data_IF_966447691221
#
_entry.id   IF_966447691221
#
_cell.length_a   1.000
_cell.length_b   1.000
_cell.length_c   1.000
_cell.angle_alpha   90.00
_cell.angle_beta   90.00
_cell.angle_gamma   90.00
#
_symmetry.space_group_name_H-M   'P 1'
#
loop_
_entity.id
_entity.type
_entity.pdbx_description
1 polymer ?
#
# COMPACT_ATOMS: atom_id res chain seq x y z
N UNK A 1 63.38 -27.09 -6.80
CA UNK A 1 62.31 -27.32 -6.79
C UNK A 1 61.72 -26.24 -5.82
N UNK A 2 61.35 -25.08 -6.89
CA UNK A 2 60.01 -23.85 -6.25
C UNK A 2 59.05 -23.73 -7.14
N UNK A 3 57.74 -23.82 -6.32
CA UNK A 3 56.48 -23.50 -6.65
C UNK A 3 56.54 -21.84 -6.95
N UNK A 4 55.59 -22.01 -8.30
CA UNK A 4 54.40 -20.81 -8.44
C UNK A 4 53.23 -21.46 -8.56
N UNK A 5 52.34 -21.80 -7.42
CA UNK A 5 50.59 -22.21 -7.40
C UNK A 5 49.98 -21.28 -6.64
N UNK A 6 50.05 -20.33 -7.08
CA UNK A 6 49.31 -19.04 -6.10
C UNK A 6 49.06 -18.05 -7.13
N UNK A 7 48.90 -18.74 -8.67
CA UNK A 7 47.74 -17.60 -9.72
C UNK A 7 46.49 -18.46 -9.38
N UNK A 8 46.53 -19.64 -9.27
CA UNK A 8 44.85 -20.24 -9.20
C UNK A 8 44.38 -19.72 -8.10
N UNK A 9 44.46 -19.78 -7.01
CA UNK A 9 43.99 -18.92 -6.00
C UNK A 9 43.64 -18.12 -5.38
N UNK A 10 44.09 -17.30 -6.49
CA UNK A 10 43.06 -15.78 -6.51
C UNK A 10 41.97 -15.46 -7.40
N UNK A 11 41.86 -16.93 -8.42
CA UNK A 11 40.57 -16.54 -8.88
C UNK A 11 39.63 -17.10 -8.40
N UNK A 12 39.39 -17.75 -7.50
CA UNK A 12 38.52 -18.70 -6.78
C UNK A 12 37.71 -17.84 -5.50
N UNK A 13 38.39 -16.37 -5.14
CA UNK A 13 38.19 -15.61 -3.97
C UNK A 13 37.00 -14.70 -4.59
N UNK A 14 36.74 -14.16 -5.87
CA UNK A 14 35.91 -13.60 -6.84
C UNK A 14 34.44 -14.18 -6.42
N UNK A 15 34.07 -14.86 -6.83
CA UNK A 15 32.39 -15.31 -6.84
C UNK A 15 31.59 -15.49 -6.17
N UNK A 16 31.71 -15.58 -4.87
CA UNK A 16 31.70 -15.52 -3.58
C UNK A 16 30.91 -14.24 -3.31
N UNK A 17 30.24 -13.46 -4.46
CA UNK A 17 28.95 -12.95 -3.85
C UNK A 17 28.46 -13.27 -2.79
N UNK A 18 28.27 -12.78 -1.60
CA UNK A 18 27.36 -13.28 -0.60
C UNK A 18 25.98 -12.99 -0.87
N UNK A 19 25.24 -14.68 -1.48
CA UNK A 19 23.74 -14.68 -1.82
C UNK A 19 23.11 -13.61 -0.61
N UNK A 20 22.96 -12.28 -1.29
CA UNK A 20 21.88 -11.50 -0.79
C UNK A 20 21.26 -11.76 0.48
N UNK A 21 21.62 -12.54 1.27
CA UNK A 21 20.64 -12.75 2.68
C UNK A 21 19.16 -11.80 2.39
N UNK A 22 18.01 -12.38 2.07
CA UNK A 22 16.70 -12.27 2.38
C UNK A 22 16.31 -11.19 3.40
N UNK A 23 16.04 -10.54 3.40
CA UNK A 23 15.66 -9.68 4.84
C UNK A 23 14.61 -10.48 5.61
N UNK A 24 15.40 -10.50 7.07
CA UNK A 24 14.53 -11.69 7.93
C UNK A 24 13.50 -10.73 9.13
N UNK A 25 12.41 -11.28 9.32
CA UNK A 25 11.45 -10.50 10.10
C UNK A 25 11.11 -11.80 11.24
N UNK A 26 10.43 -11.30 12.27
CA UNK A 26 9.56 -11.93 13.49
C UNK A 26 8.06 -11.80 12.61
N UNK A 27 8.09 -13.20 12.61
CA UNK A 27 6.35 -13.38 12.33
C UNK A 27 5.75 -13.86 13.34
N UNK A 28 4.32 -13.05 14.38
CA UNK A 28 3.96 -13.57 15.23
C UNK A 28 2.06 -13.16 15.20
N UNK A 29 1.76 -15.21 15.42
CA UNK A 29 0.15 -14.61 15.76
C UNK A 29 -0.31 -13.77 16.76
N UNK A 30 -1.49 -13.55 16.49
CA UNK A 30 -2.13 -13.04 17.92
C UNK A 30 -1.95 -14.45 19.19
N UNK A 31 -1.96 -15.47 19.40
CA UNK A 31 -1.90 -16.18 20.42
C UNK A 31 -0.51 -15.81 21.06
N UNK A 32 0.37 -15.13 20.49
CA UNK A 32 1.86 -15.02 20.87
C UNK A 32 2.86 -15.88 20.45
N UNK A 33 2.03 -17.05 19.33
CA UNK A 33 3.45 -17.63 18.58
C UNK A 33 4.30 -16.99 17.84
N UNK A 34 5.48 -17.26 17.81
CA UNK A 34 6.22 -16.72 17.32
C UNK A 34 7.78 -17.44 16.66
N UNK A 35 8.43 -17.08 15.25
CA UNK A 35 9.19 -17.70 14.76
C UNK A 35 10.04 -16.56 13.56
N UNK A 36 10.93 -16.57 13.11
CA UNK A 36 11.62 -15.85 12.29
C UNK A 36 11.06 -16.57 10.82
N UNK A 37 10.84 -15.38 10.29
CA UNK A 37 10.42 -15.34 8.72
C UNK A 37 11.09 -14.72 7.55
N UNK A 38 11.41 -15.64 6.98
CA UNK A 38 12.50 -14.88 5.92
C UNK A 38 11.93 -14.28 4.61
N UNK A 39 11.71 -12.70 4.05
CA UNK A 39 10.80 -12.18 3.74
C UNK A 39 10.74 -12.54 2.28
N UNK A 40 9.74 -12.55 1.32
CA UNK A 40 9.63 -12.45 -0.09
C UNK A 40 9.99 -11.49 -0.71
N UNK A 41 10.77 -11.70 -1.84
CA UNK A 41 10.62 -10.95 -2.81
C UNK A 41 9.81 -9.66 -2.90
N UNK A 42 9.97 -8.44 -3.05
CA UNK A 42 9.39 -7.15 -2.65
C UNK A 42 8.40 -7.07 -1.29
N UNK A 43 9.01 -7.62 -0.22
CA UNK A 43 9.12 -7.55 1.46
C UNK A 43 9.88 -7.19 1.73
N UNK A 44 10.30 -6.36 1.85
CA UNK A 44 11.80 -4.92 2.50
C UNK A 44 11.36 -4.36 4.00
N UNK A 45 9.70 -4.74 4.18
CA UNK A 45 9.92 -4.02 5.46
C UNK A 45 9.73 -5.09 6.90
N UNK A 46 10.28 -4.96 7.90
CA UNK A 46 9.21 -5.62 8.87
C UNK A 46 8.10 -4.93 9.51
N UNK A 47 7.09 -5.01 9.80
CA UNK A 47 5.67 -4.58 10.39
C UNK A 47 5.75 -5.41 12.06
N UNK A 48 5.43 -4.69 12.96
CA UNK A 48 4.22 -4.64 14.39
C UNK A 48 3.37 -4.20 14.14
N UNK A 49 1.94 -4.83 13.97
CA UNK A 49 0.83 -4.31 14.03
C UNK A 49 0.18 -4.64 15.87
N UNK A 50 -0.28 -3.30 16.54
CA UNK A 50 -0.53 -3.38 17.87
C UNK A 50 -2.37 -3.33 17.30
N UNK A 51 -3.37 -4.24 18.24
CA UNK A 51 -4.70 -4.02 18.44
C UNK A 51 -4.83 -3.74 19.78
N UNK A 52 -5.01 -2.12 20.58
CA UNK A 52 -5.47 -1.81 21.93
C UNK A 52 -7.11 -1.83 22.08
N UNK A 53 -7.96 -2.88 23.16
CA UNK A 53 -9.22 -2.12 23.29
C UNK A 53 -9.11 -2.21 24.53
N UNK A 54 -9.72 -0.87 25.54
CA UNK A 54 -9.74 -0.35 26.69
C UNK A 54 -11.69 -0.49 26.83
N UNK A 55 -11.91 -0.86 28.03
CA UNK A 55 -13.36 -1.02 27.99
C UNK A 55 -13.52 -1.36 29.84
N UNK A 56 -14.07 -0.63 30.19
CA UNK A 56 -14.28 0.01 31.99
C UNK A 56 -12.95 -0.40 32.73
N UNK A 57 -12.00 -0.50 32.78
CA UNK A 57 -10.73 -0.17 33.09
C UNK A 57 -10.13 -1.74 32.99
N UNK A 58 -10.50 -2.70 31.85
CA UNK A 58 -9.53 -3.67 31.48
C UNK A 58 -8.93 -2.85 30.03
N UNK A 59 -7.91 -3.99 29.83
CA UNK A 59 -7.19 -3.41 28.41
C UNK A 59 -6.65 -4.98 27.81
N UNK A 60 -6.94 -4.84 26.54
CA UNK A 60 -6.62 -6.56 25.98
C UNK A 60 -6.02 -5.69 25.04
N UNK A 61 -4.55 -6.37 24.71
CA UNK A 61 -3.81 -6.26 23.60
C UNK A 61 -3.58 -7.19 22.62
N UNK A 62 -3.55 -7.13 21.35
CA UNK A 62 -3.52 -7.93 20.52
C UNK A 62 -1.95 -7.79 19.40
N UNK A 63 -0.95 -8.46 19.98
CA UNK A 63 -0.05 -8.14 18.71
C UNK A 63 0.36 -8.74 17.70
N UNK A 64 0.68 -8.88 16.62
CA UNK A 64 1.03 -9.41 14.83
C UNK A 64 2.30 -8.73 14.46
N UNK A 65 3.11 -9.73 14.21
CA UNK A 65 4.67 -9.14 13.13
C UNK A 65 4.55 -10.26 12.08
N UNK A 66 5.17 -9.60 11.08
CA UNK A 66 5.46 -10.24 9.75
C UNK A 66 6.51 -9.37 9.39
N UNK A 67 6.99 -9.73 8.03
CA UNK A 67 7.23 -9.38 6.40
C UNK A 67 6.14 -8.35 6.22
N UNK A 68 6.78 -7.34 5.12
CA UNK A 68 5.35 -6.52 4.76
C UNK A 68 6.56 -5.88 3.16
N UNK A 69 5.44 -4.43 2.91
CA UNK A 69 5.82 -4.18 1.15
C UNK A 69 6.75 -2.68 1.56
N UNK A 70 7.23 -2.21 1.11
CA UNK A 70 7.93 -1.07 1.18
C UNK A 70 6.54 -0.04 1.27
N UNK A 71 5.21 0.14 0.89
CA UNK A 71 5.02 1.08 0.83
C UNK A 71 4.07 1.08 2.02
N UNK A 72 4.11 0.47 3.13
CA UNK A 72 3.39 0.37 4.48
C UNK A 72 4.33 1.57 4.72
N UNK A 73 3.83 2.43 6.07
CA UNK A 73 4.23 3.48 6.47
C UNK A 73 3.81 3.68 8.02
N UNK A 74 4.63 4.04 9.00
CA UNK A 74 4.20 4.10 10.49
C UNK A 74 2.57 4.65 10.55
N UNK A 75 1.91 4.64 11.18
CA UNK A 75 0.51 5.13 11.67
C UNK A 75 -0.32 4.49 12.77
N UNK A 76 -1.11 5.46 13.07
CA UNK A 76 -2.03 5.11 14.05
C UNK A 76 -3.71 5.53 14.13
N UNK A 77 -4.87 4.84 14.86
CA UNK A 77 -5.78 5.35 14.63
C UNK A 77 -6.62 5.06 16.21
N UNK A 78 -7.20 5.60 16.68
CA UNK A 78 -8.14 5.35 17.77
C UNK A 78 -9.23 6.28 17.92
N UNK A 79 -10.50 5.27 18.50
CA UNK A 79 -11.88 5.43 18.48
C UNK A 79 -12.56 5.32 19.27
N UNK A 80 -13.86 5.69 19.52
CA UNK A 80 -14.77 5.31 20.69
C UNK A 80 -15.84 4.72 20.12
N UNK A 81 -16.37 3.82 20.66
CA UNK A 81 -17.55 2.52 20.48
C UNK A 81 -18.58 2.57 21.60
N UNK A 82 -19.58 3.01 22.03
CA UNK A 82 -19.67 3.08 23.57
C UNK A 82 -18.83 3.23 24.55
N UNK A 83 -18.64 2.53 25.38
CA UNK A 83 -17.28 2.60 26.19
C UNK A 83 -16.30 2.61 26.50
N UNK A 84 -16.28 1.56 24.84
CA UNK A 84 -14.74 0.91 24.33
C UNK A 84 -14.39 1.98 23.71
N UNK A 85 -12.83 1.99 23.97
CA UNK A 85 -11.44 2.67 23.21
C UNK A 85 -10.89 1.41 22.43
N UNK A 86 -11.29 1.58 21.02
CA UNK A 86 -9.93 0.56 20.33
C UNK A 86 -8.98 1.70 20.11
N UNK A 87 -7.45 1.00 20.06
CA UNK A 87 -6.78 1.44 19.68
C UNK A 87 -5.80 0.48 18.48
N UNK A 88 -5.37 1.55 17.30
CA UNK A 88 -4.74 0.44 16.34
C UNK A 88 -3.49 1.49 16.03
N UNK A 89 -2.16 0.76 16.13
CA UNK A 89 -0.79 0.91 15.81
C UNK A 89 -0.31 0.32 15.36
N UNK A 90 0.21 0.90 14.09
CA UNK A 90 0.94 0.01 13.09
C UNK A 90 2.90 0.58 13.13
N UNK A 91 3.61 -0.06 13.20
CA UNK A 91 5.30 0.31 12.67
C UNK A 91 5.94 -0.67 11.97
N UNK A 92 6.97 0.15 11.17
CA UNK A 92 7.26 -0.36 10.08
C UNK A 92 9.01 -0.36 10.73
N UNK A 93 9.54 -0.90 9.77
CA UNK A 93 11.62 -0.86 9.78
C UNK A 93 12.02 -1.59 8.98
N UNK A 94 13.24 -1.39 8.48
CA UNK A 94 13.66 -2.53 6.97
C UNK A 94 14.80 -2.53 7.53
N UNK A 95 15.39 -3.18 8.71
CA UNK A 95 16.48 -4.35 9.55
C UNK A 95 16.27 -5.22 9.62
N UNK A 96 17.26 -6.46 9.59
CA UNK A 96 17.33 -7.90 10.10
C UNK A 96 16.60 -8.03 11.38
N UNK A 97 15.28 -8.51 11.57
CA UNK A 97 14.73 -8.82 12.92
C UNK A 97 14.69 -7.78 13.50
N UNK A 98 14.37 -6.26 13.31
CA UNK A 98 14.25 -5.27 13.85
C UNK A 98 12.91 -5.44 14.17
N UNK A 99 11.54 -5.84 14.06
CA UNK A 99 10.77 -6.23 14.86
C UNK A 99 10.91 -7.11 16.13
N UNK A 100 11.61 -7.28 16.32
CA UNK A 100 12.04 -8.57 17.58
C UNK A 100 11.64 -8.24 18.89
N UNK A 101 11.98 -6.96 18.89
CA UNK A 101 11.51 -6.21 20.46
C UNK A 101 10.47 -6.16 21.09
N UNK A 102 10.32 -6.19 21.99
CA UNK A 102 8.74 -5.58 22.88
C UNK A 102 8.55 -4.33 21.79
N UNK A 103 7.30 -3.62 21.41
CA UNK A 103 6.93 -2.72 21.32
C UNK A 103 6.46 -1.73 21.98
N UNK A 104 7.47 -1.12 22.11
CA UNK A 104 7.63 -0.10 23.14
C UNK A 104 6.69 0.03 24.37
N UNK A 105 7.16 -0.57 25.07
CA UNK A 105 6.26 -0.48 27.00
C UNK A 105 5.10 0.82 26.57
N UNK A 106 3.81 0.45 26.66
CA UNK A 106 2.70 1.18 26.80
C UNK A 106 3.33 2.60 27.49
N UNK A 107 3.47 3.42 26.22
CA UNK A 107 4.02 5.34 27.09
C UNK A 107 2.81 5.28 28.12
N UNK A 108 3.49 4.94 29.37
CA UNK A 108 2.69 5.67 30.63
C UNK A 108 1.97 7.31 30.32
N UNK A 109 0.71 6.83 30.17
CA UNK A 109 0.47 8.55 29.22
C UNK A 109 0.38 9.03 29.97
N UNK A 110 1.56 9.96 29.72
CA UNK A 110 1.83 11.85 30.54
C UNK A 110 0.02 12.23 30.56
N UNK A 111 -0.13 12.81 31.51
CA UNK A 111 -1.66 13.74 31.78
C UNK A 111 -1.64 15.06 31.06
N UNK A 112 -1.03 14.72 30.00
CA UNK A 112 -0.93 16.08 29.10
C UNK A 112 -2.30 15.69 28.35
N UNK A 113 -3.16 17.29 28.48
CA UNK A 113 -4.31 16.98 27.76
C UNK A 113 -3.74 17.18 26.15
N UNK A 114 -3.79 16.61 25.16
CA UNK A 114 -3.02 16.93 24.12
C UNK A 114 -5.09 17.09 23.28
N UNK A 115 -4.57 17.60 21.99
CA UNK A 115 -6.05 17.71 21.21
C UNK A 115 -6.98 16.68 21.39
N UNK A 116 -8.41 17.53 21.68
CA UNK A 116 -9.43 16.98 21.52
C UNK A 116 -10.29 16.38 20.38
N UNK A 117 -10.62 15.73 20.02
CA UNK A 117 -11.34 15.38 18.55
C UNK A 117 -12.55 14.39 19.07
N UNK A 118 -13.85 14.84 17.95
CA UNK A 118 -14.94 13.90 17.66
C UNK A 118 -14.58 12.51 17.57
N UNK A 119 -15.35 11.40 18.01
CA UNK A 119 -15.13 9.88 17.83
C UNK A 119 -16.42 9.29 17.61
N UNK A 120 -16.48 8.46 17.02
CA UNK A 120 -17.57 7.50 16.87
C UNK A 120 -16.77 5.82 16.11
N UNK A 121 -17.82 4.98 15.90
CA UNK A 121 -17.33 3.99 14.37
C UNK A 121 -18.36 2.96 14.48
N UNK A 122 -18.25 2.95 13.13
CA UNK A 122 -19.89 2.04 12.36
C UNK A 122 -20.28 0.93 12.53
N UNK A 123 -19.26 -0.02 14.03
CA UNK A 123 -19.49 -1.50 14.84
C UNK A 123 -20.71 -1.27 15.92
N UNK A 124 -20.58 0.08 16.68
CA UNK A 124 -22.25 -0.04 17.00
C UNK A 124 -22.86 1.25 16.78
N UNK A 125 -22.85 1.36 15.42
CA UNK A 125 -23.48 2.51 14.58
C UNK A 125 -23.43 3.55 15.66
N UNK A 126 -22.27 4.46 16.20
CA UNK A 126 -22.10 5.50 16.96
C UNK A 126 -22.35 6.79 16.00
N UNK A 127 -21.66 6.57 14.53
CA UNK A 127 -21.31 7.90 13.93
C UNK A 127 -22.69 8.00 12.94
N UNK A 128 -23.69 6.51 12.57
CA UNK A 128 -24.61 6.97 11.84
C UNK A 128 -25.56 7.46 12.50
N UNK A 129 -25.61 7.12 13.73
CA UNK A 129 -26.88 7.72 14.61
C UNK A 129 -26.19 9.14 15.37
N UNK A 130 -25.19 10.08 14.92
CA UNK A 130 -25.41 10.85 15.73
C UNK A 130 -24.46 10.45 17.16
N UNK A 131 -24.07 10.08 17.60
CA UNK A 131 -23.87 9.17 19.31
C UNK A 131 -22.13 9.50 19.11
N UNK A 132 -21.77 10.66 18.61
CA UNK A 132 -20.14 11.20 18.43
C UNK A 132 -19.92 11.64 19.78
N UNK A 133 -18.51 10.79 20.88
CA UNK A 133 -18.28 11.30 21.51
C UNK A 133 -17.23 12.27 21.70
N UNK A 134 -16.45 13.07 22.89
CA UNK A 134 -15.08 13.43 22.75
C UNK A 134 -14.27 12.20 23.01
N UNK A 135 -13.19 12.50 22.31
CA UNK A 135 -11.88 11.65 22.57
C UNK A 135 -10.57 12.40 22.75
N UNK A 136 -9.77 12.76 24.07
CA UNK A 136 -7.96 13.22 24.01
C UNK A 136 -7.39 11.99 22.65
N UNK A 137 -6.66 13.14 22.42
CA UNK A 137 -5.37 11.75 21.97
C UNK A 137 -4.39 11.91 22.88
N UNK A 138 -3.36 10.84 22.18
CA UNK A 138 -2.43 10.30 23.08
C UNK A 138 -1.34 10.93 23.10
N UNK A 139 -1.02 11.33 22.00
CA UNK A 139 0.61 11.86 21.61
C UNK A 139 0.30 13.06 20.53
N UNK A 140 0.92 13.91 20.71
CA UNK A 140 1.06 14.85 20.13
C UNK A 140 0.95 15.71 18.77
N UNK A 141 1.65 14.09 18.15
CA UNK A 141 1.77 13.91 16.81
C UNK A 141 -0.11 13.40 16.17
N UNK A 142 -0.80 13.36 16.80
CA UNK A 142 -2.09 12.63 16.43
C UNK A 142 -2.88 13.59 16.32
N UNK A 143 -3.36 13.85 15.22
CA UNK A 143 -4.35 14.80 14.49
C UNK A 143 -5.84 13.97 14.73
N UNK A 144 -6.91 14.65 14.69
CA UNK A 144 -8.49 14.34 14.44
C UNK A 144 -8.33 13.85 12.98
N UNK A 145 -8.97 12.75 13.16
CA UNK A 145 -9.03 12.07 11.57
C UNK A 145 -11.27 11.72 12.04
N UNK A 146 -11.02 11.58 10.09
CA UNK A 146 -12.47 11.20 9.84
C UNK A 146 -12.30 10.32 8.78
N UNK A 147 -12.38 9.05 8.87
CA UNK A 147 -12.51 7.91 7.87
C UNK A 147 -13.64 7.36 7.19
N UNK A 148 -13.89 7.05 5.56
CA UNK A 148 -14.81 6.69 5.63
C UNK A 148 -14.51 5.13 4.41
N UNK A 149 -14.88 4.28 4.85
CA UNK A 149 -14.57 2.74 3.61
C UNK A 149 -15.62 2.00 3.24
N UNK A 150 -16.60 2.94 1.76
CA UNK A 150 -17.62 1.90 2.02
C UNK A 150 -17.63 1.26 0.22
N UNK A 151 -17.85 -0.05 0.20
CA UNK A 151 -18.07 -0.90 -0.71
C UNK A 151 -19.93 -1.28 -1.10
N UNK A 152 -19.94 -1.07 -2.26
CA UNK A 152 -21.55 -0.96 -2.53
C UNK A 152 -21.53 -2.68 -2.66
N UNK A 153 -20.97 -3.31 -2.93
CA UNK A 153 -21.26 -4.94 -3.09
C UNK A 153 -20.05 -5.36 -2.06
N UNK A 154 -21.28 -6.01 -0.58
CA UNK A 154 -20.71 -7.19 0.25
C UNK A 154 -21.22 -8.29 -0.33
N UNK A 155 -19.97 -8.90 -0.91
CA UNK A 155 -19.95 -10.25 -1.77
C UNK A 155 -19.29 -10.98 -1.49
N UNK A 156 -17.87 -10.70 -1.43
CA UNK A 156 -16.76 -11.02 -1.87
C UNK A 156 -15.78 -11.96 -0.43
N UNK A 157 -16.33 -13.01 -0.30
CA UNK A 157 -15.71 -14.07 0.96
C UNK A 157 -14.40 -13.20 0.80
N UNK A 158 -14.04 -13.02 1.76
CA UNK A 158 -12.48 -12.75 2.29
C UNK A 158 -12.47 -11.44 2.26
N UNK A 159 -12.74 -10.01 2.03
CA UNK A 159 -13.20 -8.68 1.98
C UNK A 159 -12.68 -8.12 3.94
N UNK A 160 -12.58 -7.40 3.73
CA UNK A 160 -11.97 -6.55 5.27
C UNK A 160 -13.37 -6.15 5.88
N UNK A 161 -13.93 -6.48 7.29
CA UNK A 161 -14.88 -6.25 7.99
C UNK A 161 -14.91 -4.91 8.69
N UNK A 162 -14.15 -3.96 7.69
CA UNK A 162 -13.74 -2.77 8.23
C UNK A 162 -15.15 -1.66 8.62
N UNK A 163 -15.18 -0.99 9.46
CA UNK A 163 -16.08 0.27 9.84
C UNK A 163 -16.51 0.94 8.32
N UNK A 164 -17.47 1.14 8.49
CA UNK A 164 -18.00 1.73 7.41
C UNK A 164 -17.36 3.47 7.70
N UNK A 165 -17.69 3.91 8.49
CA UNK A 165 -17.45 5.04 9.37
C UNK A 165 -16.28 5.41 10.60
N UNK A 166 -15.41 5.95 10.73
CA UNK A 166 -14.29 5.99 11.91
C UNK A 166 -14.28 7.44 11.99
N UNK A 167 -14.57 7.51 13.41
CA UNK A 167 -14.18 9.44 13.93
C UNK A 167 -13.30 9.07 14.87
N UNK A 168 -11.79 10.17 15.00
CA UNK A 168 -11.05 9.96 16.18
C UNK A 168 -9.97 10.24 16.42
N UNK A 169 -8.69 10.12 16.84
CA UNK A 169 -7.57 10.36 17.07
C UNK A 169 -6.37 9.91 15.90
N UNK A 170 -5.70 10.53 15.54
CA UNK A 170 -4.41 9.55 14.94
C UNK A 170 -3.56 10.07 13.98
N UNK A 171 -2.29 9.20 13.47
CA UNK A 171 -1.86 9.97 12.25
C UNK A 171 -1.87 8.62 11.09
N UNK A 172 -2.44 8.87 9.57
CA UNK A 172 -2.61 8.24 8.64
C UNK A 172 -1.67 8.73 7.78
N UNK A 173 -1.18 7.58 6.76
CA UNK A 173 -0.77 8.33 5.30
C UNK A 173 -1.36 9.36 4.90
N UNK A 174 -0.56 10.54 4.08
CA UNK A 174 -1.15 11.59 3.66
C UNK A 174 -1.82 12.39 4.66
N UNK A 175 -2.13 12.42 5.99
CA UNK A 175 -2.45 13.68 6.93
C UNK A 175 -1.19 15.06 6.66
N UNK A 176 -1.33 15.95 6.95
CA UNK A 176 -2.86 16.71 7.00
C UNK A 176 -3.38 16.99 5.43
N UNK A 177 -4.31 17.43 5.97
CA UNK A 177 -5.43 17.93 4.85
C UNK A 177 -6.24 16.43 4.49
N UNK A 178 -6.67 16.26 3.45
CA UNK A 178 -7.91 15.41 2.74
C UNK A 178 -7.91 14.65 1.76
N UNK A 179 -7.45 13.10 1.49
CA UNK A 179 -7.72 12.25 0.31
C UNK A 179 -9.03 11.70 0.34
N UNK A 180 -9.78 11.58 -0.92
CA UNK A 180 -11.09 10.82 -1.49
C UNK A 180 -10.21 10.09 -3.01
N UNK A 181 -10.94 8.96 -3.07
CA UNK A 181 -11.58 8.14 -4.25
C UNK A 181 -13.08 7.76 -4.43
N UNK A 182 -13.35 7.84 -5.06
CA UNK A 182 -14.57 7.02 -5.36
C UNK A 182 -15.07 6.81 -7.19
N UNK A 183 -15.36 5.66 -7.06
CA UNK A 183 -15.54 5.06 -8.20
C UNK A 183 -17.29 4.25 -8.60
N UNK A 184 -17.80 3.29 -8.81
CA UNK A 184 -18.89 3.12 -9.35
C UNK A 184 -19.54 2.89 -7.91
N UNK A 185 -18.51 1.64 -7.25
CA UNK A 185 -18.86 0.54 -6.32
C UNK A 185 -18.09 0.70 -5.03
N UNK A 186 -17.55 1.98 -4.92
CA UNK A 186 -16.21 2.28 -3.66
C UNK A 186 -16.47 3.72 -3.70
N UNK A 187 -15.78 4.15 -2.30
CA UNK A 187 -15.74 5.67 -2.04
C UNK A 187 -14.75 5.23 -0.69
N UNK A 188 -13.73 5.71 -0.65
CA UNK A 188 -12.99 5.68 0.09
C UNK A 188 -12.52 7.41 0.38
N UNK A 189 -12.80 8.19 2.10
CA UNK A 189 -12.31 9.37 2.50
C UNK A 189 -11.64 9.52 3.33
N UNK A 190 -10.21 10.17 3.56
CA UNK A 190 -10.04 10.78 4.85
C UNK A 190 -9.79 12.02 4.71
N UNK A 191 -9.96 12.48 6.31
CA UNK A 191 -10.03 13.63 6.72
C UNK A 191 -9.20 14.05 7.92
N UNK A 192 -7.76 15.05 7.85
CA UNK A 192 -7.16 14.96 9.14
C UNK A 192 -7.29 15.93 9.48
N UNK A 193 -7.05 16.66 10.19
CA UNK A 193 -6.99 18.04 10.77
C UNK A 193 -6.58 18.32 12.20
N UNK A 194 -5.96 19.66 12.50
CA UNK A 194 -4.85 19.41 13.98
C UNK A 194 -5.65 20.71 14.61
N UNK A 195 -6.87 20.83 15.00
CA UNK A 195 -7.72 22.15 15.98
C UNK A 195 -8.66 21.24 16.50
N UNK A 196 -8.71 21.50 17.38
CA UNK A 196 -9.60 21.26 18.56
C UNK A 196 -11.32 20.77 17.85
N UNK A 197 -11.65 19.57 17.53
CA UNK A 197 -12.97 18.80 17.34
C UNK A 197 -13.01 19.00 16.25
N UNK A 198 -11.64 19.71 15.38
CA UNK A 198 -11.97 20.13 13.82
C UNK A 198 -13.00 19.13 13.17
N UNK A 199 -12.93 17.58 13.10
CA UNK A 199 -13.78 16.63 12.61
C UNK A 199 -14.77 16.67 13.39
N UNK A 200 -15.82 17.07 13.56
CA UNK A 200 -16.95 17.44 13.90
C UNK A 200 -18.17 17.30 12.55
N UNK A 201 -19.24 17.37 12.84
CA UNK A 201 -20.22 17.67 12.14
C UNK A 201 -21.25 16.30 11.21
N UNK A 202 -22.06 16.14 10.75
CA UNK A 202 -22.80 15.15 9.69
C UNK A 202 -21.41 14.15 9.45
N UNK A 203 -21.52 12.60 9.30
CA UNK A 203 -20.68 12.10 8.46
C UNK A 203 -20.90 11.79 6.95
N UNK A 204 -19.84 11.76 6.56
CA UNK A 204 -19.85 12.26 4.94
C UNK A 204 -20.07 10.82 4.33
N UNK A 205 -21.38 11.33 3.25
CA UNK A 205 -21.88 10.43 2.59
C UNK A 205 -21.80 10.91 0.74
N UNK A 206 -21.41 9.94 -0.26
CA UNK A 206 -20.62 10.06 -1.19
C UNK A 206 -21.73 10.79 -2.16
N UNK A 207 -22.74 10.63 -1.66
CA UNK A 207 -24.22 10.83 -2.17
C UNK A 207 -24.35 12.87 -1.93
N UNK A 208 -24.22 12.93 -0.68
CA UNK A 208 -24.21 14.29 -0.04
C UNK A 208 -23.34 15.50 -1.02
N UNK A 209 -22.12 14.85 -1.71
CA UNK A 209 -20.88 15.47 -2.34
C UNK A 209 -21.51 15.90 -3.81
N UNK A 210 -21.64 17.06 -4.03
CA UNK A 210 -22.39 17.95 -5.37
C UNK A 210 -21.33 17.30 -6.45
N UNK A 211 -21.81 17.38 -7.62
CA UNK A 211 -20.66 16.89 -8.72
C UNK A 211 -20.25 17.94 -8.87
N UNK A 212 -18.73 17.74 -9.32
CA UNK A 212 -17.68 18.70 -9.85
C UNK A 212 -17.54 19.47 -11.08
N UNK A 213 -18.41 18.47 -11.72
CA UNK A 213 -18.39 18.62 -13.55
C UNK A 213 -17.19 18.13 -14.47
N UNK A 214 -16.47 17.18 -13.32
CA UNK A 214 -15.54 15.85 -14.26
C UNK A 214 -16.32 14.88 -14.27
N UNK A 215 -15.91 13.97 -15.50
CA UNK A 215 -16.38 13.04 -15.27
C UNK A 215 -15.16 11.84 -16.10
N UNK A 216 -15.11 10.83 -14.81
CA UNK A 216 -13.30 9.83 -15.13
C UNK A 216 -14.65 8.38 -15.48
N UNK A 217 -13.67 7.22 -16.41
CA UNK A 217 -14.18 6.20 -16.36
C UNK A 217 -13.70 5.61 -15.09
N UNK A 218 -15.04 4.44 -14.84
CA UNK A 218 -14.88 3.46 -13.46
C UNK A 218 -14.75 2.33 -14.06
N UNK A 219 -13.90 1.59 -12.58
CA UNK A 219 -13.74 -0.01 -13.28
C UNK A 219 -13.07 -0.74 -12.02
N UNK A 220 -13.16 -1.71 -11.71
CA UNK A 220 -12.32 -2.94 -10.44
C UNK A 220 -12.21 -4.21 -10.69
N UNK A 221 -10.93 -4.51 -11.09
CA UNK A 221 -10.30 -5.86 -11.39
C UNK A 221 -9.33 -5.66 -11.96
N UNK A 222 -9.15 -6.99 -13.03
CA UNK A 222 -8.03 -6.82 -14.39
C UNK A 222 -8.19 -6.11 -15.05
N UNK A 223 -7.68 -6.20 -16.27
CA UNK A 223 -7.63 -5.94 -17.17
C UNK A 223 -8.54 -6.87 -18.54
N UNK A 224 -8.88 -7.26 -18.04
CA UNK A 224 -10.06 -8.77 -18.69
C UNK A 224 -11.29 -8.72 -18.55
N UNK A 225 -11.22 -8.59 -17.00
CA UNK A 225 -12.24 -8.68 -16.30
C UNK A 225 -12.17 -8.00 -15.03
N UNK A 226 -13.62 -6.90 -15.22
CA UNK A 226 -13.78 -6.17 -13.95
C UNK A 226 -13.23 -4.12 -15.15
N UNK A 227 -12.28 -4.46 -15.91
CA UNK A 227 -11.66 -3.31 -16.42
C UNK A 227 -11.19 -3.58 -17.35
N UNK A 228 -12.04 -4.47 -18.28
CA UNK A 228 -11.97 -4.54 -19.72
C UNK A 228 -12.48 -3.12 -19.96
N UNK A 229 -12.52 -3.24 -22.03
CA UNK A 229 -13.24 -1.89 -22.29
C UNK A 229 -15.00 -1.69 -22.26
N UNK A 230 -15.36 -2.91 -22.66
CA UNK A 230 -16.83 -3.37 -22.18
C UNK A 230 -17.31 -3.14 -20.93
N UNK A 231 -16.67 -3.28 -19.91
CA UNK A 231 -16.88 -3.17 -18.49
C UNK A 231 -16.54 -1.75 -17.96
N UNK A 232 -15.84 -1.09 -18.60
CA UNK A 232 -15.72 0.52 -17.92
C UNK A 232 -16.33 1.03 -18.52
N UNK A 233 -16.80 2.66 -17.53
CA UNK A 233 -17.74 3.42 -17.83
C UNK A 233 -17.59 4.87 -17.27
N UNK A 234 -17.65 5.53 -17.62
CA UNK A 234 -18.28 7.14 -17.58
C UNK A 234 -19.34 7.22 -15.89
N UNK A 235 -18.15 7.93 -14.94
CA UNK A 235 -19.26 8.61 -13.29
C UNK A 235 -18.67 9.68 -13.44
N UNK A 236 -19.85 10.72 -13.11
CA UNK A 236 -19.73 11.79 -12.59
C UNK A 236 -19.02 11.85 -11.33
N UNK A 237 -17.70 13.05 -11.55
CA UNK A 237 -17.13 12.86 -9.90
C UNK A 237 -17.74 13.96 -9.29
N UNK A 238 -16.87 13.70 -7.91
CA UNK A 238 -18.34 14.16 -6.66
C UNK A 238 -17.17 14.84 -5.80
N UNK A 239 -17.53 16.44 -5.01
CA UNK A 239 -16.93 17.15 -4.13
C UNK A 239 -15.46 17.18 -4.70
N UNK A 240 -14.29 17.35 -3.86
CA UNK A 240 -13.12 17.44 -3.96
C UNK A 240 -12.31 16.53 -4.97
N UNK A 241 -12.89 15.57 -5.76
CA UNK A 241 -12.11 14.39 -6.19
C UNK A 241 -12.50 14.54 -7.47
N UNK A 242 -11.20 15.73 -8.27
CA UNK A 242 -11.57 16.36 -9.39
C UNK A 242 -10.81 15.40 -10.47
N UNK A 243 -9.90 14.33 -10.31
CA UNK A 243 -8.31 14.19 -11.18
C UNK A 243 -9.30 12.43 -11.36
N UNK A 244 -8.57 12.16 -12.75
CA UNK A 244 -8.81 10.50 -13.41
C UNK A 244 -7.98 10.01 -12.67
N UNK A 245 -8.22 8.53 -12.30
CA UNK A 245 -6.80 8.01 -11.79
C UNK A 245 -7.21 6.35 -12.62
N UNK A 246 -5.81 6.09 -12.92
CA UNK A 246 -5.62 4.67 -12.86
C UNK A 246 -5.09 4.33 -11.94
N UNK A 247 -4.92 3.14 -11.21
CA UNK A 247 -4.12 2.61 -10.06
C UNK A 247 -3.96 0.76 -11.14
N UNK A 248 -2.62 0.52 -10.81
CA UNK A 248 -2.49 -1.04 -11.23
C UNK A 248 -1.30 -1.42 -10.34
N UNK A 249 -1.76 -2.62 -9.75
CA UNK A 249 -0.62 -3.33 -8.85
C UNK A 249 -0.88 -5.27 -8.62
N UNK A 250 -0.70 -5.25 -7.63
CA UNK A 250 -0.97 -6.64 -7.02
C UNK A 250 -2.20 -6.95 -5.75
N UNK A 251 -2.94 -7.53 -5.27
CA UNK A 251 -3.95 -7.38 -4.48
C UNK A 251 -3.64 -9.05 -3.68
N UNK A 252 -3.08 -8.26 -2.64
CA UNK A 252 -1.91 -9.24 -1.00
C UNK A 252 -2.77 -10.33 -1.04
N UNK A 253 -4.01 -10.39 -0.57
CA UNK A 253 -4.40 -11.77 -0.50
C UNK A 253 -4.74 -12.53 -1.53
N UNK A 254 -4.57 -12.62 -3.02
CA UNK A 254 -4.35 -13.47 -4.08
C UNK A 254 -2.94 -13.47 -4.39
N UNK A 255 -2.16 -12.31 -4.66
CA UNK A 255 -1.22 -11.93 -5.48
C UNK A 255 -1.97 -11.92 -6.82
N UNK A 256 -2.56 -11.16 -7.43
CA UNK A 256 -3.13 -11.50 -8.63
C UNK A 256 -3.45 -9.81 -9.24
N UNK A 257 -3.50 -9.65 -10.18
CA UNK A 257 -3.24 -8.59 -10.96
C UNK A 257 -4.16 -7.99 -10.78
N UNK A 258 -4.47 -6.35 -10.17
CA UNK A 258 -5.53 -5.96 -10.16
C UNK A 258 -5.24 -4.54 -10.33
N UNK A 259 -6.51 -4.00 -11.06
CA UNK A 259 -6.71 -2.65 -11.18
C UNK A 259 -7.79 -1.47 -10.88
N UNK A 260 -7.76 -0.55 -10.55
CA UNK A 260 -8.71 0.55 -10.45
C UNK A 260 -8.97 1.83 -11.16
N UNK A 261 -9.58 2.30 -11.47
CA UNK A 261 -10.37 3.18 -12.09
C UNK A 261 -11.44 4.37 -11.30
N UNK A 262 -11.19 5.47 -11.35
CA UNK A 262 -12.22 6.39 -10.65
C UNK A 262 -11.72 7.61 -10.68
N UNK A 263 -12.19 8.46 -9.86
CA UNK A 263 -12.32 10.11 -9.52
C UNK A 263 -11.51 9.91 -8.41
N UNK A 264 -10.74 10.90 -7.97
CA UNK A 264 -9.58 11.30 -7.05
C UNK A 264 -9.31 12.65 -6.76
N UNK A 265 -9.29 12.67 -5.18
CA UNK A 265 -8.38 14.30 -4.79
C UNK A 265 -6.82 14.28 -5.78
N UNK A 266 -6.70 15.41 -5.96
CA UNK A 266 -5.30 15.08 -5.83
C UNK A 266 -4.01 14.52 -5.68
N UNK A 267 -4.20 14.87 -4.19
CA UNK A 267 -3.33 14.27 -2.31
C UNK A 267 -3.25 12.40 -2.87
N UNK A 268 -4.50 11.87 -3.14
CA UNK A 268 -4.40 10.42 -3.55
C UNK A 268 -3.69 10.02 -4.82
N UNK A 269 -3.29 10.80 -5.46
CA UNK A 269 -2.15 10.09 -6.78
C UNK A 269 -1.11 10.09 -6.16
N UNK A 270 -0.61 10.21 -4.80
CA UNK A 270 0.39 9.83 -3.92
C UNK A 270 -0.10 8.56 -3.85
N UNK A 271 1.36 8.12 -4.12
CA UNK A 271 1.07 5.90 -3.74
C UNK A 271 0.59 5.72 -3.02
N UNK A 272 0.63 6.24 -1.70
CA UNK A 272 0.83 5.40 -0.16
C UNK A 272 -0.78 4.97 0.43
N UNK A 273 -1.53 6.25 -0.22
CA UNK A 273 -3.27 5.73 0.02
C UNK A 273 -3.51 4.99 -0.62
N UNK A 274 -3.74 4.15 -1.60
CA UNK A 274 -4.08 3.27 -2.38
C UNK A 274 -3.66 2.30 -2.14
N UNK A 275 -2.74 1.74 -1.33
CA UNK A 275 -2.53 0.16 -1.07
C UNK A 275 -2.87 0.15 -0.09
N UNK A 276 -3.65 0.85 0.95
CA UNK A 276 -4.00 0.67 2.13
C UNK A 276 -6.30 0.54 1.67
N UNK A 277 -6.20 1.80 0.62
CA UNK A 277 -7.35 1.61 0.38
C UNK A 277 -7.83 0.36 -0.24
N UNK A 278 -7.13 -0.38 -1.01
CA UNK A 278 -7.31 -1.41 -2.12
C UNK A 278 -7.06 -2.17 -1.44
N UNK A 279 -6.13 -2.54 -0.70
CA UNK A 279 -5.18 -4.20 -0.41
C UNK A 279 -4.39 -4.32 -1.26
N UNK A 280 -3.60 -3.39 -1.74
CA UNK A 280 -2.63 -3.54 -3.20
C UNK A 280 -1.13 -3.10 -3.03
N UNK A 281 -0.29 -3.83 -3.44
CA UNK A 281 0.99 -3.53 -3.27
C UNK A 281 2.15 -3.63 -4.75
N UNK A 282 2.70 -3.42 -4.89
CA UNK A 282 3.88 -2.65 -6.49
C UNK A 282 2.70 -1.77 -6.70
N UNK A 283 2.40 -0.43 -6.42
CA UNK A 283 1.12 -0.33 -6.97
C UNK A 283 1.83 0.76 -7.86
N UNK A 284 1.58 1.02 -9.18
CA UNK A 284 1.90 1.89 -10.12
C UNK A 284 0.23 2.88 -10.40
N UNK A 285 0.74 3.97 -10.19
CA UNK A 285 -0.47 5.50 -10.15
C UNK A 285 -0.63 6.22 -11.25
N UNK A 286 -1.21 6.44 -12.36
CA UNK A 286 -1.31 7.75 -13.06
C UNK A 286 -2.92 8.45 -12.49
N UNK A 287 -2.67 9.61 -12.78
CA UNK A 287 -3.52 10.41 -12.81
C UNK A 287 -3.90 11.85 -13.91
N UNK A 288 -4.53 12.68 -14.13
CA UNK A 288 -4.86 13.16 -15.20
C UNK A 288 -6.46 14.61 -15.02
N UNK A 289 -6.01 15.31 -15.34
CA UNK A 289 -7.49 16.45 -15.35
C UNK A 289 -8.64 16.68 -16.00
N UNK A 290 -8.28 15.96 -17.55
CA UNK A 290 -9.34 16.00 -18.60
C UNK A 290 -10.10 14.81 -18.12
N UNK A 291 -11.34 15.10 -18.86
CA UNK A 291 -12.75 14.35 -18.46
C UNK A 291 -12.24 13.10 -19.38
N UNK A 292 -12.43 11.78 -19.14
CA UNK A 292 -12.39 10.48 -19.42
C UNK A 292 -10.81 10.55 -20.15
N UNK A 293 -9.88 11.10 -19.50
CA UNK A 293 -8.66 11.04 -19.72
C UNK A 293 -8.45 9.89 -18.99
N UNK A 294 -8.76 8.90 -18.32
CA UNK A 294 -8.43 7.20 -18.13
C UNK A 294 -8.71 6.20 -18.64
N UNK A 295 -9.33 6.53 -19.97
CA UNK A 295 -10.17 5.65 -20.78
C UNK A 295 -8.45 4.21 -20.82
N UNK A 296 -8.73 3.11 -21.15
CA UNK A 296 -8.01 1.59 -21.30
C UNK A 296 -7.47 2.13 -22.28
N UNK A 297 -8.07 2.19 -23.45
CA UNK A 297 -7.06 2.50 -24.60
C UNK A 297 -5.72 3.17 -24.81
N UNK A 298 -6.07 4.39 -23.63
CA UNK A 298 -4.39 5.50 -23.66
C UNK A 298 -3.70 4.42 -23.05
N UNK A 299 -3.66 3.25 -21.86
CA UNK A 299 -2.86 2.88 -21.35
C UNK A 299 -1.79 1.86 -22.29
N UNK A 300 -2.70 1.41 -23.66
CA UNK A 300 -2.22 0.40 -24.86
C UNK A 300 -0.80 1.34 -25.32
N UNK A 301 -0.96 2.73 -25.76
CA UNK A 301 -0.16 3.80 -26.30
C UNK A 301 1.14 3.84 -25.20
N UNK A 302 0.86 3.90 -23.94
CA UNK A 302 1.56 4.21 -23.30
C UNK A 302 2.94 2.84 -23.01
N UNK A 303 2.25 1.42 -23.16
CA UNK A 303 3.20 0.45 -23.47
C UNK A 303 3.99 -0.01 -24.68
N UNK A 304 2.78 1.07 -25.84
CA UNK A 304 3.70 0.92 -27.20
C UNK A 304 4.92 1.85 -27.45
N UNK A 305 5.03 3.07 -26.42
CA UNK A 305 6.12 3.76 -26.08
C UNK A 305 6.99 3.45 -25.46
N UNK A 306 6.64 2.59 -24.26
CA UNK A 306 7.79 2.11 -23.51
C UNK A 306 8.37 0.74 -23.94
N UNK A 307 7.99 0.21 -24.94
CA UNK A 307 8.60 -0.48 -25.57
C UNK A 307 9.81 -0.55 -26.40
N UNK A 308 10.78 -1.07 -26.39
CA UNK A 308 12.28 -0.48 -26.92
C UNK A 308 11.67 -0.59 -28.42
N UNK A 309 11.97 0.39 -29.61
CA UNK A 309 11.84 -0.48 -30.89
C UNK A 309 13.07 -0.87 -31.04
N UNK A 310 12.97 -1.84 -31.86
CA UNK A 310 14.16 -2.82 -32.38
C UNK A 310 14.25 -1.76 -33.38
N UNK A 311 15.93 -0.97 -32.61
CA UNK A 311 16.58 -0.36 -33.61
C UNK A 311 16.84 -0.72 -35.15
N UNK A 312 17.15 -0.33 -36.56
CA UNK A 312 17.54 -1.01 -37.70
C UNK A 312 18.28 -1.26 -37.66
N UNK A 313 18.49 -3.06 -38.16
CA UNK A 313 19.83 -3.69 -37.80
C UNK A 313 21.16 -3.38 -39.15
N UNK A 314 21.80 -2.29 -38.40
CA UNK A 314 22.69 -1.69 -38.68
C UNK A 314 24.04 -3.49 -38.99
N UNK A 315 24.01 -3.44 -40.58
CA UNK A 315 24.31 -4.47 -41.00
C UNK A 315 26.39 -3.83 -40.58
N UNK A 316 26.94 -4.32 -39.51
CA UNK A 316 28.33 -3.31 -39.84
C UNK A 316 29.31 -4.85 -39.93
N UNK A 317 29.48 -4.86 -41.19
CA UNK A 317 30.61 -6.02 -41.80
C UNK A 317 31.59 -5.50 -42.09
N UNK A 318 32.56 -5.13 -40.84
CA UNK A 318 34.29 -5.01 -40.98
C UNK A 318 34.82 -6.22 -39.86
N UNK A 319 35.10 -6.61 -40.22
CA UNK A 319 36.58 -7.51 -39.85
C UNK A 319 37.15 -7.86 -38.50
N UNK A 320 37.27 -9.15 -38.38
CA UNK A 320 37.92 -10.03 -37.93
C UNK A 320 38.98 -11.38 -38.38
N UNK A 321 40.09 -10.87 -38.81
CA UNK A 321 40.94 -11.88 -39.54
C UNK A 321 42.25 -12.17 -38.92
N UNK A 322 42.26 -13.21 -39.06
CA UNK A 322 43.76 -13.39 -38.19
C UNK A 322 43.63 -13.65 -36.28
N UNK A 323 44.12 -14.90 -35.91
CA UNK A 323 44.80 -16.29 -36.11
C UNK A 323 44.24 -16.92 -35.49
N UNK A 324 44.00 -18.81 -35.46
CA UNK A 324 45.19 -19.53 -35.86
C UNK A 324 45.26 -20.48 -36.53
N UNK A 325 45.94 -20.81 -37.59
CA UNK A 325 46.15 -21.74 -38.58
C UNK A 325 47.49 -22.09 -37.66
N UNK A 326 48.04 -23.35 -36.65
CA UNK A 326 48.90 -24.59 -37.21
C UNK A 326 49.33 -25.18 -36.26
N UNK A 327 49.58 -26.47 -36.67
CA UNK A 327 50.35 -28.02 -35.73
C UNK A 327 48.72 -28.64 -34.74
N UNK A 328 48.46 -29.72 -35.14
CA UNK A 328 48.90 -30.82 -35.80
C UNK A 328 47.95 -31.96 -36.47
N UNK A 329 47.65 -32.21 -37.75
CA UNK A 329 48.83 -33.21 -38.97
C UNK A 329 48.72 -34.33 -38.72
N UNK A 330 47.90 -35.42 -39.21
CA UNK A 330 47.69 -36.50 -39.55
C UNK A 330 45.63 -37.01 -39.43
N UNK A 331 45.67 -38.28 -39.86
CA UNK A 331 45.78 -39.11 -41.08
C UNK A 331 44.44 -39.86 -41.35
N UNK A 332 44.20 -40.03 -42.79
CA UNK A 332 43.59 -41.09 -43.23
C UNK A 332 42.10 -41.71 -43.04
N UNK A 333 41.33 -41.99 -44.40
CA UNK A 333 40.74 -42.44 -45.14
C UNK A 333 39.02 -42.42 -44.73
N UNK A 334 38.31 -42.12 -45.34
CA UNK A 334 37.34 -43.44 -45.94
C UNK A 334 36.62 -43.64 -45.40
N UNK A 335 35.35 -43.64 -45.36
CA UNK A 335 34.31 -44.61 -46.67
C UNK A 335 33.26 -43.10 -46.40
#
# INVERSE_FOLDING_TARGET
>A
MGHPLLLPLLLLLHTCVPASWGLRCMQCKSNGDCRVEECALGQDLCRTTIVRVWEEGEELELVKKSCTHSEKTNRTMSYRTGLKITSLTEVVCGLDLCNQGNSGRAVTFSRSRYLECISCGSSDMSCERGRHQSLQCRSPEEQCLDVVTHWIQEGEEGRPKDDRHLRGCGYLPGCPGSSGFHNNDTFHFLKCCNTTKCNEGPILELETLPQNGHQCYSCKGNSTHGCSSEETFLIDCRGPMNQCLVATGTYEPKNQSYMVRGCVTASMCQCAHLGDAFSMNHINVSCCTESGCNHPDLDVQYRKAAAPQPGPAHLSLTITLLMTARLWGGTLLWT
#
